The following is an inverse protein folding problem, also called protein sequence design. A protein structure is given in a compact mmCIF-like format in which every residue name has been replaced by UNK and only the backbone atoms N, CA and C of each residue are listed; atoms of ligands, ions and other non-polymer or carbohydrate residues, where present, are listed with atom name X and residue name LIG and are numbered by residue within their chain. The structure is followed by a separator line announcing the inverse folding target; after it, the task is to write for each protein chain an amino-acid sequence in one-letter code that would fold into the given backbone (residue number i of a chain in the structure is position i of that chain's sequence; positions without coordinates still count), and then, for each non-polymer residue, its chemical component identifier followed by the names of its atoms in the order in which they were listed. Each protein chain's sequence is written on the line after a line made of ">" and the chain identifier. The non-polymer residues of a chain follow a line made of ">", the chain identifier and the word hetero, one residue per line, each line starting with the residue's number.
data_IF_915296054123
#
_entry.id   IF_915296054123
#
_cell.length_a   1.000
_cell.length_b   1.000
_cell.length_c   1.000
_cell.angle_alpha   90.00
_cell.angle_beta   90.00
_cell.angle_gamma   90.00
#
_symmetry.space_group_name_H-M   'P 1'
#
loop_
_entity.id
_entity.type
_entity.pdbx_description
1 polymer ?
#
# COMPACT_ATOMS: atom_id res chain seq x y z
N UNK A 1 -2.80 -32.94 21.35
CA UNK A 1 -2.70 -32.12 22.12
C UNK A 1 -1.38 -30.96 22.11
N UNK A 2 -0.51 -31.57 21.81
CA UNK A 2 1.00 -31.18 21.32
C UNK A 2 0.75 -29.84 20.50
N UNK A 3 0.38 -29.91 19.11
CA UNK A 3 0.71 -29.04 18.26
C UNK A 3 -0.40 -27.87 18.37
N UNK A 4 -1.58 -28.15 18.71
CA UNK A 4 -2.17 -26.36 19.53
C UNK A 4 -1.66 -25.63 20.14
N UNK A 5 -0.36 -26.24 21.15
CA UNK A 5 0.30 -25.45 21.82
C UNK A 5 1.35 -24.59 21.07
N UNK A 6 1.70 -25.15 20.50
CA UNK A 6 2.73 -24.76 18.96
C UNK A 6 2.27 -23.36 18.37
N UNK A 7 1.03 -23.87 17.85
CA UNK A 7 0.22 -22.72 17.04
C UNK A 7 -0.06 -21.42 18.14
N UNK A 8 -0.41 -21.58 19.01
CA UNK A 8 -0.69 -20.79 20.22
C UNK A 8 0.50 -20.19 20.58
N UNK A 9 2.00 -20.47 20.81
CA UNK A 9 2.89 -19.82 20.57
C UNK A 9 3.66 -19.14 19.65
N UNK A 10 3.56 -19.40 18.34
CA UNK A 10 4.08 -18.81 17.16
C UNK A 10 2.68 -17.64 17.22
N UNK A 11 1.58 -17.75 17.61
CA UNK A 11 0.38 -16.56 17.32
C UNK A 11 0.65 -15.63 18.49
N UNK A 12 1.17 -16.05 20.11
CA UNK A 12 1.62 -14.71 20.57
C UNK A 12 3.03 -14.47 20.46
N UNK A 13 3.85 -15.32 19.43
CA UNK A 13 5.11 -14.51 18.97
C UNK A 13 4.66 -13.24 18.20
N UNK A 14 4.15 -13.70 17.05
CA UNK A 14 3.29 -12.68 16.14
C UNK A 14 2.51 -11.68 16.84
N UNK A 15 1.96 -11.90 18.19
CA UNK A 15 1.66 -10.33 18.29
C UNK A 15 2.24 -9.93 19.71
N UNK A 16 3.31 -10.26 19.77
CA UNK A 16 4.03 -9.83 20.84
C UNK A 16 5.64 -8.45 19.80
N UNK A 17 5.87 -9.34 18.35
CA UNK A 17 5.81 -8.48 17.40
C UNK A 17 5.15 -7.51 16.87
N UNK A 18 4.20 -7.72 17.06
CA UNK A 18 3.21 -6.68 16.09
C UNK A 18 2.61 -5.82 17.62
N UNK A 19 2.89 -5.47 18.93
CA UNK A 19 3.08 -4.84 19.68
C UNK A 19 4.04 -3.74 19.12
N UNK A 20 3.79 -3.40 18.03
CA UNK A 20 4.54 -2.34 17.77
C UNK A 20 5.27 -1.55 18.88
N UNK A 21 6.36 -1.14 19.23
CA UNK A 21 6.42 -0.23 20.09
C UNK A 21 6.33 1.10 19.37
N UNK A 22 5.10 1.74 19.83
CA UNK A 22 5.23 3.05 19.72
C UNK A 22 6.61 4.33 19.24
N UNK A 23 7.49 4.00 18.48
CA UNK A 23 8.37 4.83 18.23
C UNK A 23 7.85 6.31 17.85
N UNK A 24 8.15 7.33 18.41
CA UNK A 24 8.07 8.51 18.33
C UNK A 24 8.28 8.87 16.97
N UNK A 25 7.81 9.29 16.15
CA UNK A 25 7.92 9.81 15.05
C UNK A 25 9.41 10.71 14.88
N UNK A 26 10.51 10.25 14.41
CA UNK A 26 11.30 11.40 13.83
C UNK A 26 10.77 12.80 13.39
N UNK A 27 11.28 13.88 13.67
CA UNK A 27 10.81 15.59 12.86
C UNK A 27 11.03 14.96 11.40
N UNK A 28 10.46 16.15 11.03
CA UNK A 28 10.44 16.05 9.28
C UNK A 28 11.82 16.14 8.79
N UNK A 29 12.41 17.00 9.33
CA UNK A 29 14.15 17.48 8.93
C UNK A 29 14.89 16.28 9.40
N UNK A 30 14.87 15.50 10.57
CA UNK A 30 15.15 14.37 10.88
C UNK A 30 15.35 12.92 10.06
N UNK A 31 14.18 12.87 9.56
CA UNK A 31 13.81 11.58 8.42
C UNK A 31 14.36 11.72 7.21
N UNK A 32 14.43 10.77 6.46
CA UNK A 32 15.08 10.54 5.20
C UNK A 32 13.83 11.18 4.08
N UNK A 33 14.60 11.56 2.92
CA UNK A 33 13.86 11.66 2.06
C UNK A 33 12.26 10.54 1.39
N UNK A 34 12.92 9.37 1.44
CA UNK A 34 12.02 8.26 1.10
C UNK A 34 10.80 8.53 2.21
N UNK A 35 11.17 8.39 3.68
CA UNK A 35 10.79 7.99 4.28
C UNK A 35 9.15 9.80 4.68
N UNK A 36 10.04 10.93 4.20
CA UNK A 36 9.07 12.03 3.83
C UNK A 36 8.04 11.81 2.77
N UNK A 37 8.47 11.08 2.03
CA UNK A 37 7.06 11.17 0.45
C UNK A 37 6.42 10.47 1.15
N UNK A 38 7.22 9.09 1.77
CA UNK A 38 5.89 7.86 2.73
C UNK A 38 4.94 8.24 3.13
N UNK A 39 5.54 9.61 4.21
CA UNK A 39 4.52 10.33 4.99
C UNK A 39 3.32 11.17 4.58
N UNK A 40 3.74 11.95 3.10
CA UNK A 40 3.42 12.78 2.87
C UNK A 40 2.21 12.08 1.95
N UNK A 41 2.70 10.44 1.01
CA UNK A 41 1.70 10.31 0.89
C UNK A 41 0.41 9.27 1.66
N UNK A 42 1.19 8.69 2.77
CA UNK A 42 0.25 8.12 3.39
C UNK A 42 -0.78 9.10 3.86
N UNK A 43 -0.34 10.24 4.73
CA UNK A 43 -1.31 11.39 4.40
C UNK A 43 -2.46 11.36 3.69
N UNK A 44 -2.00 11.57 2.36
CA UNK A 44 -3.10 12.43 1.16
C UNK A 44 -3.55 10.47 0.77
N UNK A 45 -3.27 9.26 1.08
CA UNK A 45 -4.48 8.48 0.82
C UNK A 45 -5.11 8.58 2.03
N UNK A 46 -4.86 8.88 3.02
CA UNK A 46 -6.10 8.99 4.42
C UNK A 46 -6.80 10.09 4.20
N UNK A 47 -6.84 11.01 3.84
CA UNK A 47 -7.48 12.43 3.61
C UNK A 47 -8.21 12.23 2.35
N UNK A 48 -7.91 11.43 1.55
CA UNK A 48 -8.44 10.94 0.05
C UNK A 48 -10.12 9.66 0.50
N UNK A 49 -9.62 9.01 1.51
CA UNK A 49 -10.57 8.02 1.68
C UNK A 49 -11.61 8.79 2.47
N UNK A 50 -11.12 9.53 3.08
CA UNK A 50 -11.64 10.41 4.16
C UNK A 50 -13.12 11.31 3.61
N UNK A 51 -12.36 12.09 2.92
CA UNK A 51 -13.29 12.90 1.59
C UNK A 51 -14.47 12.08 0.75
N UNK A 52 -13.92 10.89 0.27
CA UNK A 52 -14.59 10.26 -0.54
C UNK A 52 -16.06 9.31 0.73
N UNK A 53 -15.62 8.77 1.61
CA UNK A 53 -16.25 8.44 2.61
C UNK A 53 -17.21 9.38 3.06
N UNK A 54 -16.84 10.65 3.11
CA UNK A 54 -17.71 11.86 3.60
C UNK A 54 -18.52 12.33 2.69
N UNK A 55 -18.21 12.49 1.32
CA UNK A 55 -19.11 12.73 0.44
C UNK A 55 -20.90 12.66 0.43
N UNK A 56 -21.26 11.35 0.87
CA UNK A 56 -22.58 11.01 0.76
C UNK A 56 -23.46 11.72 2.40
N UNK A 57 -22.68 12.62 2.98
CA UNK A 57 -23.08 13.37 3.88
C UNK A 57 -23.67 14.85 3.63
N UNK A 58 -22.43 15.22 2.44
CA UNK A 58 -23.06 16.59 1.52
C UNK A 58 -23.56 16.45 0.28
N UNK A 59 -23.58 15.96 -0.40
CA UNK A 59 -23.81 15.70 -1.98
C UNK A 59 -25.18 14.75 -2.37
N UNK A 60 -25.61 14.68 -3.30
CA UNK A 60 -26.48 13.84 -3.80
C UNK A 60 -25.63 12.43 -4.74
N UNK A 61 -25.86 11.49 -4.38
CA UNK A 61 -24.96 10.21 -5.26
C UNK A 61 -24.82 10.45 -6.76
N UNK A 62 -25.62 11.52 -7.32
CA UNK A 62 -25.53 11.50 -8.66
C UNK A 62 -24.52 12.74 -9.22
N UNK A 63 -24.05 13.09 -7.83
CA UNK A 63 -23.35 14.42 -8.14
C UNK A 63 -21.48 13.63 -7.79
N UNK A 64 -21.23 13.95 -9.56
CA UNK A 64 -19.43 13.56 -9.23
C UNK A 64 -18.43 14.86 -8.74
N UNK A 65 -18.10 14.17 -7.26
CA UNK A 65 -17.55 14.65 -6.72
C UNK A 65 -16.20 14.65 -6.63
N UNK A 66 -15.20 15.09 -6.57
CA UNK A 66 -13.78 14.83 -7.05
C UNK A 66 -12.67 15.81 -6.27
N UNK A 67 -12.11 14.69 -5.19
CA UNK A 67 -10.60 15.51 -4.82
C UNK A 67 -9.42 15.50 -5.27
N UNK A 68 -9.28 17.19 -6.06
CA UNK A 68 -8.29 17.13 -7.09
C UNK A 68 -6.75 17.01 -6.85
N UNK A 69 -6.53 17.92 -5.97
CA UNK A 69 -5.42 18.04 -5.06
C UNK A 69 -5.78 17.64 -3.92
N UNK A 70 -4.50 17.66 -2.90
CA UNK A 70 -4.47 17.91 -1.47
C UNK A 70 -2.99 18.81 -1.11
N UNK A 71 -3.12 20.64 -0.93
CA UNK A 71 -1.87 21.19 -0.51
C UNK A 71 -2.19 21.23 0.96
N UNK A 72 -0.42 21.37 1.63
CA UNK A 72 -0.33 21.34 3.03
C UNK A 72 0.97 21.65 2.87
N UNK A 73 1.52 22.23 4.01
CA UNK A 73 2.85 22.71 5.01
C UNK A 73 3.29 21.85 6.02
N UNK A 74 4.76 21.61 5.87
CA UNK A 74 5.18 21.19 7.35
C UNK A 74 6.55 22.05 7.51
N UNK A 75 6.57 22.38 8.32
CA UNK A 75 7.86 23.84 8.70
C UNK A 75 7.88 24.39 7.72
N UNK A 76 6.98 25.09 7.00
CA UNK A 76 6.98 25.86 6.03
C UNK A 76 7.53 26.08 4.45
N UNK A 77 7.42 24.38 4.64
CA UNK A 77 7.70 23.71 3.11
C UNK A 77 6.08 23.23 2.63
N UNK A 78 5.63 23.64 1.40
CA UNK A 78 4.51 23.03 0.73
C UNK A 78 4.71 22.23 0.23
N UNK A 79 3.44 21.65 0.03
CA UNK A 79 3.29 20.24 -0.31
C UNK A 79 2.14 20.21 -1.31
N UNK A 80 2.31 19.50 -2.39
CA UNK A 80 1.37 19.54 -3.25
C UNK A 80 0.96 18.18 -3.59
N UNK A 81 -0.06 17.25 -3.51
CA UNK A 81 -0.41 16.12 -4.00
C UNK A 81 -1.95 16.03 -4.86
N UNK A 82 -1.11 15.93 -6.24
CA UNK A 82 -2.33 15.15 -7.17
C UNK A 82 -3.41 13.67 -7.53
N UNK A 83 -4.27 13.93 -6.73
CA UNK A 83 -5.05 12.39 -6.64
C UNK A 83 -5.54 12.57 -8.68
N UNK A 84 -4.13 12.13 -9.71
CA UNK A 84 -4.41 12.22 -10.54
C UNK A 84 -4.83 10.38 -11.03
N UNK A 85 -5.11 10.73 -12.37
CA UNK A 85 -5.30 9.08 -12.74
C UNK A 85 -3.39 7.97 -12.90
N UNK A 86 -3.01 7.94 -12.17
CA UNK A 86 -1.45 7.48 -11.55
C UNK A 86 -2.28 5.65 -11.76
N UNK A 87 -3.01 5.48 -11.59
CA UNK A 87 -3.85 4.18 -12.19
C UNK A 87 -3.49 3.64 -13.48
N UNK A 88 -3.37 4.10 -14.84
CA UNK A 88 -2.88 3.88 -15.78
C UNK A 88 -1.38 3.79 -15.85
N UNK A 89 -0.56 4.39 -15.33
CA UNK A 89 0.80 3.03 -15.30
C UNK A 89 0.49 1.94 -14.39
N UNK A 90 -0.26 1.95 -13.59
CA UNK A 90 -0.37 0.55 -12.37
C UNK A 90 -1.53 -0.40 -13.18
N UNK A 91 -2.15 0.01 -14.31
CA UNK A 91 -2.95 -0.55 -15.23
C UNK A 91 -2.05 -1.06 -16.22
N UNK A 92 -1.22 -0.39 -17.26
CA UNK A 92 -0.14 -0.86 -17.80
C UNK A 92 0.63 -1.80 -17.60
N UNK A 93 1.19 -1.82 -16.32
CA UNK A 93 2.35 -2.34 -16.01
C UNK A 93 1.34 -3.79 -15.60
N UNK A 94 0.30 -3.87 -14.61
CA UNK A 94 -0.75 -4.97 -14.66
C UNK A 94 -1.23 -5.75 -15.78
N UNK A 95 -1.29 -5.13 -17.09
CA UNK A 95 -1.45 -5.59 -18.26
C UNK A 95 -0.71 -6.19 -18.84
N UNK A 96 0.31 -5.37 -18.60
CA UNK A 96 1.99 -6.13 -19.17
C UNK A 96 2.74 -6.93 -18.68
N UNK A 97 2.09 -7.39 -17.82
CA UNK A 97 2.86 -8.80 -16.72
C UNK A 97 1.56 -9.55 -17.06
N UNK A 98 0.24 -9.24 -17.26
CA UNK A 98 -0.51 -10.62 -17.74
C UNK A 98 -0.28 -10.90 -19.10
N UNK A 99 0.47 -10.16 -19.90
CA UNK A 99 0.50 -10.43 -20.96
C UNK A 99 1.37 -11.32 -21.45
N UNK A 100 2.79 -10.90 -20.63
CA UNK A 100 3.80 -11.74 -20.05
C UNK A 100 3.58 -13.12 -19.41
N UNK A 101 2.45 -13.12 -19.07
CA UNK A 101 2.48 -14.54 -18.00
C UNK A 101 1.49 -15.65 -18.56
N UNK A 102 0.52 -15.31 -20.10
CA UNK A 102 -0.28 -16.14 -20.91
C UNK A 102 0.90 -16.25 -22.00
N UNK A 103 1.82 -15.84 -22.23
CA UNK A 103 2.83 -17.01 -23.64
C UNK A 103 3.60 -17.40 -22.76
N UNK A 104 3.68 -18.50 -22.16
CA UNK A 104 4.32 -19.27 -21.26
C UNK A 104 4.25 -20.23 -20.37
N UNK A 105 3.84 -21.31 -21.06
CA UNK A 105 2.96 -22.16 -20.73
C UNK A 105 3.59 -23.27 -19.16
N UNK A 106 4.50 -22.29 -18.63
CA UNK A 106 4.97 -22.34 -17.00
C UNK A 106 5.39 -20.75 -16.70
N UNK A 107 4.69 -20.20 -15.54
CA UNK A 107 5.47 -18.49 -15.21
C UNK A 107 6.94 -18.84 -14.99
N UNK A 108 7.88 -18.36 -15.55
CA UNK A 108 8.81 -18.03 -15.02
C UNK A 108 9.23 -16.83 -13.80
N UNK A 109 9.92 -17.58 -12.57
CA UNK A 109 10.65 -17.21 -11.49
C UNK A 109 10.27 -16.10 -11.63
N UNK A 110 10.80 -15.22 -12.33
CA UNK A 110 10.79 -13.48 -12.46
C UNK A 110 9.65 -12.60 -12.65
N UNK A 111 8.63 -13.59 -13.93
CA UNK A 111 7.39 -13.30 -14.08
C UNK A 111 6.47 -13.43 -13.37
N UNK A 112 6.28 -14.32 -11.92
CA UNK A 112 5.91 -14.08 -10.69
C UNK A 112 6.34 -13.50 -10.02
N UNK A 113 7.99 -12.68 -10.01
CA UNK A 113 8.45 -11.72 -8.75
C UNK A 113 7.18 -10.31 -9.24
N UNK A 114 7.18 -9.93 -10.65
CA UNK A 114 6.81 -8.24 -10.97
C UNK A 114 5.01 -9.12 -10.67
N UNK A 115 4.62 -9.89 -10.79
CA UNK A 115 3.15 -10.14 -10.67
C UNK A 115 2.75 -9.81 -8.96
N UNK A 116 3.83 -10.53 -8.24
CA UNK A 116 3.67 -10.53 -6.80
C UNK A 116 4.04 -9.33 -6.29
N UNK A 117 4.74 -8.42 -6.96
CA UNK A 117 5.05 -6.95 -6.43
C UNK A 117 4.07 -5.83 -6.70
N UNK A 118 3.52 -5.94 -8.01
CA UNK A 118 1.51 -5.70 -8.28
C UNK A 118 0.99 -5.66 -7.55
N UNK A 119 0.60 -6.97 -7.15
CA UNK A 119 -0.59 -7.79 -6.71
C UNK A 119 -0.10 -7.96 -4.90
N UNK A 120 -0.10 -7.40 -4.03
CA UNK A 120 -0.06 -7.50 -2.48
C UNK A 120 -1.07 -8.95 -2.09
N UNK A 121 -2.15 -9.46 -2.60
CA UNK A 121 -3.08 -10.51 -2.44
C UNK A 121 -1.79 -11.59 -2.51
N UNK A 122 -1.16 -12.10 -3.76
CA UNK A 122 -0.35 -13.15 -3.90
C UNK A 122 0.86 -13.49 -2.97
N UNK A 123 1.01 -14.55 -2.66
CA UNK A 123 1.94 -15.11 -1.69
C UNK A 123 3.61 -14.89 -2.32
N UNK A 124 4.35 -13.87 -1.35
CA UNK A 124 5.95 -13.78 -2.45
C UNK A 124 6.83 -15.25 -2.02
N UNK A 125 7.96 -14.86 -3.27
CA UNK A 125 8.42 -16.35 -3.22
C UNK A 125 8.70 -17.44 -2.23
N UNK A 126 9.90 -16.66 -1.36
CA UNK A 126 9.58 -17.44 -0.12
C UNK A 126 8.94 -17.71 0.53
N UNK A 127 7.79 -17.43 0.78
CA UNK A 127 6.38 -18.54 1.10
C UNK A 127 5.87 -19.70 0.38
N UNK A 128 6.15 -19.66 -0.69
CA UNK A 128 5.94 -21.00 -1.97
C UNK A 128 7.50 -21.48 -1.84
N UNK A 129 8.48 -21.31 -1.23
CA UNK A 129 9.59 -22.21 -1.53
C UNK A 129 9.92 -23.12 -0.54
N UNK A 130 8.58 -23.63 0.30
CA UNK A 130 8.40 -24.57 1.46
C UNK A 130 7.79 -25.57 0.99
N UNK A 131 8.25 -26.27 -0.23
CA UNK A 131 7.95 -28.03 -0.43
C UNK A 131 9.12 -28.65 -1.01
#
# INVERSE_FOLDING_TARGET
>A
MLQLNYIKFQLKCIDRNRKGRLHKLKSNEESSKTTQIKRIKGLAKKEQIHFEDSIKDFYNPKDCVVLKALNFTIENKEYHVSFGKDDDVKKKQKLHSMTYVQDVENILRDAYRHLAAIESTLPREYAISQT
#
